data_IF_608934259319
#
_entry.id   IF_608934259319
#
_cell.length_a   1.000
_cell.length_b   1.000
_cell.length_c   1.000
_cell.angle_alpha   90.00
_cell.angle_beta   90.00
_cell.angle_gamma   90.00
#
_symmetry.space_group_name_H-M   'P 1'
#
loop_
_entity.id
_entity.type
_entity.pdbx_description
1 polymer ?
#
# COMPACT_ATOMS: atom_id res chain seq x y z
N UNK A 1 5.67 -20.98 -18.54
CA UNK A 1 4.83 -19.87 -18.61
C UNK A 1 5.42 -18.75 -17.21
N UNK A 2 5.92 -18.18 -17.25
CA UNK A 2 6.45 -17.03 -16.11
C UNK A 2 5.21 -16.61 -15.72
N UNK A 3 5.16 -16.96 -14.60
CA UNK A 3 3.91 -16.43 -13.37
C UNK A 3 4.41 -14.82 -13.45
N UNK A 4 3.14 -14.84 -13.95
CA UNK A 4 3.21 -12.70 -14.15
C UNK A 4 3.22 -12.35 -12.44
N UNK A 5 3.66 -11.52 -12.36
CA UNK A 5 4.55 -10.85 -11.04
C UNK A 5 3.10 -10.09 -10.05
N UNK A 6 2.95 -10.53 -9.01
CA UNK A 6 1.94 -9.84 -8.32
C UNK A 6 1.83 -8.55 -7.69
N UNK A 7 1.94 -7.39 -8.21
CA UNK A 7 2.05 -6.16 -7.54
C UNK A 7 0.81 -5.68 -6.92
N UNK A 8 0.99 -5.51 -5.30
CA UNK A 8 0.42 -5.19 -4.40
C UNK A 8 0.02 -4.18 -4.78
N UNK A 9 0.27 -3.04 -5.05
CA UNK A 9 0.04 -1.63 -5.34
C UNK A 9 -0.57 -1.22 -6.30
N UNK A 10 -1.19 -2.34 -7.17
CA UNK A 10 -1.81 -2.61 -8.77
C UNK A 10 -3.12 -3.57 -7.69
N UNK A 11 -3.67 -3.74 -7.06
CA UNK A 11 -4.52 -5.16 -6.35
C UNK A 11 -5.44 -4.07 -5.92
N UNK A 12 -6.93 -4.27 -6.56
CA UNK A 12 -7.64 -3.68 -5.54
C UNK A 12 -8.24 -4.04 -4.15
N UNK A 13 -8.12 -4.94 -3.16
CA UNK A 13 -8.18 -5.21 -2.06
C UNK A 13 -6.68 -4.15 -1.39
N UNK A 14 -5.62 -3.82 -2.01
CA UNK A 14 -4.85 -3.24 -0.98
C UNK A 14 -5.06 -1.74 -1.30
N UNK A 15 -5.35 -1.65 -0.03
CA UNK A 15 -6.04 0.39 0.09
C UNK A 15 -5.17 1.18 0.61
N UNK A 16 -4.97 1.91 0.12
CA UNK A 16 -4.45 3.65 1.35
C UNK A 16 -5.14 3.54 2.48
N UNK A 17 -5.17 3.77 3.59
CA UNK A 17 -5.32 4.09 4.61
C UNK A 17 -4.78 5.84 5.52
N UNK A 18 -5.53 6.26 6.05
CA UNK A 18 -5.54 7.12 7.54
C UNK A 18 -4.82 6.30 8.66
N UNK A 19 -3.63 6.65 8.95
CA UNK A 19 -3.22 5.90 10.43
C UNK A 19 -2.69 7.40 11.08
N UNK A 20 -3.70 7.61 11.95
CA UNK A 20 -3.55 8.95 12.84
C UNK A 20 -2.51 8.38 14.22
N UNK A 21 -2.07 9.81 13.96
CA UNK A 21 -0.37 9.39 14.83
C UNK A 21 -1.50 9.67 16.80
N UNK A 22 -0.66 10.41 17.33
CA UNK A 22 -0.78 10.76 19.13
C UNK A 22 -1.67 11.78 18.82
N UNK A 23 -1.37 12.23 18.25
CA UNK A 23 -2.25 14.12 17.34
C UNK A 23 -3.73 13.30 16.96
N UNK A 24 -5.12 13.86 16.99
CA UNK A 24 -6.15 13.67 16.15
C UNK A 24 -5.99 13.78 15.15
N UNK A 25 -5.49 15.38 14.40
CA UNK A 25 -5.58 15.82 13.41
C UNK A 25 -4.45 16.03 12.81
N UNK A 26 -3.52 14.74 12.67
CA UNK A 26 -2.41 14.24 11.93
C UNK A 26 -2.38 12.69 11.55
N UNK A 27 -2.08 12.70 10.40
CA UNK A 27 -1.91 11.58 9.80
C UNK A 27 -1.14 10.90 8.75
N UNK A 28 -0.68 9.83 8.59
CA UNK A 28 0.71 9.02 7.85
C UNK A 28 -0.10 8.36 7.24
N UNK A 29 -0.01 8.34 5.86
CA UNK A 29 -0.97 7.11 4.65
C UNK A 29 0.20 5.96 5.13
N UNK A 30 -1.28 4.55 4.71
CA UNK A 30 -0.32 3.62 5.42
C UNK A 30 -1.53 2.61 3.79
N UNK A 31 -0.77 1.57 3.86
CA UNK A 31 -1.65 0.43 2.77
C UNK A 31 -2.01 -0.63 3.59
N UNK A 32 -2.93 -1.05 3.35
CA UNK A 32 -3.42 -2.44 4.66
C UNK A 32 -3.93 -3.25 3.00
N UNK A 33 -4.42 -4.51 3.12
CA UNK A 33 -4.88 -5.51 2.40
C UNK A 33 -6.38 -5.92 3.02
N UNK A 34 -7.39 -5.41 2.35
CA UNK A 34 -8.30 -5.99 3.04
C UNK A 34 -9.39 -7.56 3.10
N UNK A 35 -7.86 -8.38 2.49
CA UNK A 35 -8.08 -9.81 2.27
C UNK A 35 -7.23 -10.43 3.42
N UNK A 36 -6.55 -9.36 4.30
CA UNK A 36 -5.75 -9.96 4.90
C UNK A 36 -4.31 -10.89 4.97
N UNK A 37 -3.81 -10.79 4.02
CA UNK A 37 -2.37 -11.91 3.15
C UNK A 37 -1.63 -11.14 3.95
N UNK A 38 -1.54 -9.70 4.47
CA UNK A 38 -0.73 -9.30 5.19
C UNK A 38 -0.46 -9.28 6.74
N UNK A 39 -0.11 -10.28 7.04
CA UNK A 39 -0.26 -10.43 8.94
C UNK A 39 1.03 -9.88 9.89
N UNK A 40 1.03 -9.97 11.01
CA UNK A 40 2.31 -10.00 11.89
C UNK A 40 2.28 -11.09 12.19
N UNK A 41 3.29 -12.17 12.84
CA UNK A 41 3.33 -12.55 13.68
C UNK A 41 2.48 -12.70 14.78
N UNK A 42 2.12 -11.57 15.49
CA UNK A 42 0.95 -11.70 16.48
C UNK A 42 -0.09 -11.84 15.93
N UNK A 43 -0.88 -12.08 14.39
CA UNK A 43 -1.65 -11.99 13.79
C UNK A 43 -2.62 -11.17 13.94
N UNK A 44 -2.40 -9.73 14.05
CA UNK A 44 -2.49 -8.57 13.39
C UNK A 44 -2.11 -7.88 12.25
N UNK A 45 -3.14 -7.33 11.52
CA UNK A 45 -3.23 -7.27 10.23
C UNK A 45 -1.60 -6.09 9.96
N UNK A 46 -1.00 -6.28 9.00
CA UNK A 46 0.26 -5.61 8.70
C UNK A 46 0.30 -4.05 7.92
N UNK A 47 0.08 -3.21 8.32
CA UNK A 47 0.16 -1.89 7.68
C UNK A 47 1.42 -1.41 6.73
N UNK A 48 1.41 -0.87 5.87
CA UNK A 48 3.09 -1.18 5.11
C UNK A 48 2.88 0.62 4.57
N UNK A 49 3.87 1.30 4.41
CA UNK A 49 4.45 2.47 4.15
C UNK A 49 3.88 2.67 2.55
N UNK A 50 3.73 3.48 1.78
CA UNK A 50 3.23 3.47 0.82
C UNK A 50 4.23 3.13 -0.38
N UNK A 51 5.27 3.86 -0.31
CA UNK A 51 6.34 3.53 -1.15
C UNK A 51 6.89 2.49 -0.84
N UNK A 52 6.70 1.35 0.24
CA UNK A 52 7.29 0.20 -0.23
C UNK A 52 6.48 -0.76 -0.60
N UNK A 53 4.85 -0.53 -0.79
CA UNK A 53 4.07 -1.55 -1.21
C UNK A 53 4.18 -0.97 -2.95
N UNK A 54 4.81 -0.10 -3.03
CA UNK A 54 5.15 0.31 -4.76
C UNK A 54 6.29 -0.14 -5.01
N UNK A 55 6.93 -0.90 -4.27
CA UNK A 55 8.03 -1.80 -4.83
C UNK A 55 7.93 -3.49 -4.26
N UNK A 56 6.82 -3.56 -3.83
CA UNK A 56 6.59 -5.35 -3.22
C UNK A 56 6.14 -6.02 -4.16
N UNK A 57 6.55 -6.85 -4.67
CA UNK A 57 6.53 -7.73 -5.01
C UNK A 57 5.88 -9.58 -4.25
N UNK A 58 4.45 -10.36 -5.06
CA UNK A 58 4.77 -11.41 -4.22
C UNK A 58 4.66 -12.16 -5.34
N UNK A 59 4.97 -13.94 -5.15
CA UNK A 59 4.84 -14.43 -6.27
C UNK A 59 3.59 -15.32 -6.34
N UNK A 60 2.80 -15.26 -5.15
CA UNK A 60 1.11 -16.12 -5.21
C UNK A 60 0.38 -14.97 -4.24
N UNK A 61 -0.74 -14.85 -4.37
CA UNK A 61 -1.69 -14.24 -3.77
C UNK A 61 -3.44 -14.74 -4.35
N UNK A 62 -4.09 -15.62 -3.83
CA UNK A 62 -5.21 -16.07 -4.07
C UNK A 62 -6.15 -14.89 -4.69
N UNK A 63 -6.06 -14.16 -3.86
CA UNK A 63 -7.21 -12.78 -3.65
C UNK A 63 -6.34 -11.76 -4.81
N UNK A 64 -5.82 -12.19 -5.78
CA UNK A 64 -5.04 -10.34 -6.39
C UNK A 64 -6.31 -10.39 -7.91
N UNK A 65 -6.77 -9.22 -7.90
CA UNK A 65 -7.60 -8.67 -8.56
C UNK A 65 -6.93 -7.62 -9.12
N UNK A 66 -6.50 -7.11 -10.02
CA UNK A 66 -5.91 -6.29 -10.75
C UNK A 66 -6.49 -5.18 -11.01
N UNK A 67 -6.20 -3.50 -10.54
CA UNK A 67 -6.78 -2.49 -10.60
C UNK A 67 -6.27 -1.60 -11.95
N UNK A 68 -6.64 -1.54 -13.13
CA UNK A 68 -6.54 -1.39 -13.89
C UNK A 68 -4.76 -1.86 -14.66
N UNK A 69 -4.13 -1.06 -15.41
CA UNK A 69 -3.01 -0.64 -16.21
C UNK A 69 -1.76 -0.74 -15.30
N UNK A 70 -1.32 -1.85 -15.01
CA UNK A 70 0.41 -1.81 -14.27
C UNK A 70 1.34 -1.13 -14.87
N UNK A 71 1.43 -0.83 -15.95
CA UNK A 71 1.83 0.15 -16.72
C UNK A 71 1.76 1.27 -17.23
N UNK A 72 1.88 2.24 -17.51
CA UNK A 72 3.12 2.79 -16.88
C UNK A 72 2.85 3.20 -14.96
N UNK A 73 1.33 2.59 -14.58
CA UNK A 73 1.27 2.70 -12.72
C UNK A 73 2.41 2.70 -12.35
N UNK A 74 2.61 1.67 -11.66
CA UNK A 74 3.71 1.27 -11.09
C UNK A 74 5.38 1.97 -11.12
N UNK A 75 5.30 2.42 -12.36
CA UNK A 75 6.75 3.08 -12.87
C UNK A 75 6.09 4.38 -12.03
N UNK A 76 5.23 5.16 -12.49
CA UNK A 76 4.89 6.38 -11.96
C UNK A 76 4.95 6.81 -10.49
N UNK A 77 4.13 5.77 -9.68
CA UNK A 77 4.26 5.38 -8.01
C UNK A 77 5.51 5.45 -7.69
N UNK A 78 6.76 4.67 -8.24
CA UNK A 78 8.20 4.44 -7.45
C UNK A 78 8.36 6.03 -7.68
N UNK A 79 8.10 6.26 -8.72
CA UNK A 79 9.18 7.89 -9.09
C UNK A 79 8.58 8.98 -8.21
N UNK A 80 7.36 9.11 -8.35
CA UNK A 80 6.51 9.87 -7.40
C UNK A 80 6.47 10.25 -5.81
N UNK A 81 5.77 8.62 -5.29
CA UNK A 81 6.08 8.54 -3.78
C UNK A 81 7.20 9.27 -2.91
N UNK A 82 7.18 10.07 -2.15
CA UNK A 82 7.93 9.80 -1.15
C UNK A 82 8.64 8.47 -0.34
N UNK A 83 10.12 8.95 0.02
CA UNK A 83 10.80 7.92 0.62
C UNK A 83 10.46 8.06 1.91
N UNK A 84 10.07 9.06 2.30
CA UNK A 84 9.69 9.47 4.12
C UNK A 84 8.35 9.31 4.11
N UNK A 85 7.94 9.36 5.09
CA UNK A 85 6.34 9.09 5.66
C UNK A 85 5.69 10.17 5.75
N UNK A 86 5.13 11.12 4.98
CA UNK A 86 4.52 12.53 5.31
C UNK A 86 3.43 12.62 6.20
N UNK A 87 3.53 13.59 6.97
CA UNK A 87 2.36 14.44 7.91
C UNK A 87 1.53 14.84 7.06
N UNK A 88 0.82 14.29 7.29
CA UNK A 88 -0.68 15.14 6.45
C UNK A 88 -1.46 15.82 7.78
N UNK A 89 -2.06 17.03 7.61
CA UNK A 89 -2.85 17.49 8.76
C UNK A 89 -4.85 17.74 8.07
N UNK A 90 -5.89 16.94 8.98
CA UNK A 90 -6.75 17.48 8.62
C UNK A 90 -7.15 18.79 9.15
N UNK A 91 -6.47 20.01 9.62
CA UNK A 91 -6.60 21.25 10.11
C UNK A 91 -6.65 22.18 8.38
N UNK A 92 -7.07 22.54 7.68
CA UNK A 92 -7.36 23.38 7.16
C UNK A 92 -6.22 24.74 7.67
N UNK A 93 -5.14 25.14 6.59
CA UNK A 93 -4.15 25.82 7.26
C UNK A 93 -5.21 27.46 7.03
#
# INVERSE_FOLDING_TARGET
>A
MSKEKIFCSNCQHCIVIRQYESEPDRYVLRVKCLKRQWSKRSGEEKLYKYFTVARRIMDECEYYEESGELFPYIKNLRKELPIKDEIYSTREI
#
